data_IF_058461817463
#
_entry.id   IF_058461817463
#
_cell.length_a   1.000
_cell.length_b   1.000
_cell.length_c   1.000
_cell.angle_alpha   90.00
_cell.angle_beta   90.00
_cell.angle_gamma   90.00
#
_symmetry.space_group_name_H-M   'P 1'
#
loop_
_entity.id
_entity.type
_entity.pdbx_description
1 polymer ?
#
# COMPACT_ATOMS: atom_id res chain seq x y z
N UNK A 1 11.99 23.08 21.79
CA UNK A 1 12.56 23.97 20.67
C UNK A 1 11.84 23.68 19.18
N UNK A 2 10.64 22.81 18.98
CA UNK A 2 10.30 23.20 17.47
C UNK A 2 9.24 23.68 17.31
N UNK A 3 8.60 24.79 18.69
CA UNK A 3 7.46 25.77 18.26
C UNK A 3 7.63 26.69 17.62
N UNK A 4 9.01 27.27 17.27
CA UNK A 4 9.25 28.59 17.04
C UNK A 4 9.65 28.57 15.61
N UNK A 5 9.68 26.95 14.92
CA UNK A 5 9.23 26.66 13.11
C UNK A 5 8.79 26.55 12.38
N UNK A 6 8.03 26.60 11.61
CA UNK A 6 7.18 25.54 11.13
C UNK A 6 7.82 25.14 9.88
N UNK A 7 7.74 23.80 9.49
CA UNK A 7 8.10 23.05 8.43
C UNK A 7 7.59 23.16 7.50
N UNK A 8 8.06 23.24 6.15
CA UNK A 8 7.57 23.15 4.65
C UNK A 8 8.04 22.18 3.72
N UNK A 9 6.84 21.31 3.59
CA UNK A 9 7.81 19.94 2.21
C UNK A 9 6.34 20.30 1.29
N UNK A 10 7.10 20.03 0.17
CA UNK A 10 6.28 19.80 -1.02
C UNK A 10 6.95 18.27 -1.71
N UNK A 11 6.20 17.51 -2.45
CA UNK A 11 6.75 16.26 -2.72
C UNK A 11 6.71 15.91 -4.13
N UNK A 12 7.41 15.78 -4.85
CA UNK A 12 7.31 14.73 -6.16
C UNK A 12 7.42 13.28 -6.77
N UNK A 13 6.81 12.75 -6.78
CA UNK A 13 6.79 11.55 -6.80
C UNK A 13 6.27 11.54 -8.31
N UNK A 14 7.12 10.21 -8.60
CA UNK A 14 7.50 9.67 -9.66
C UNK A 14 7.12 8.31 -9.67
N UNK A 15 5.66 7.69 -10.75
CA UNK A 15 5.06 6.60 -10.87
C UNK A 15 5.27 5.97 -12.42
N UNK A 16 5.87 5.00 -12.39
CA UNK A 16 6.22 4.13 -14.05
C UNK A 16 4.58 3.86 -14.29
N UNK A 17 3.85 4.11 -15.20
CA UNK A 17 2.77 2.90 -15.34
C UNK A 17 3.55 2.10 -16.15
N UNK A 18 2.15 0.73 -15.89
CA UNK A 18 2.53 -1.03 -16.32
C UNK A 18 1.87 -0.61 -16.97
N UNK A 19 2.03 0.02 -18.71
CA UNK A 19 1.63 -0.07 -20.11
C UNK A 19 2.45 -1.34 -20.46
N UNK A 20 2.16 -2.21 -21.52
CA UNK A 20 3.05 -2.92 -22.49
C UNK A 20 3.70 -2.23 -23.27
N UNK A 21 3.58 -1.18 -23.53
CA UNK A 21 4.66 -0.62 -24.41
C UNK A 21 5.05 0.78 -23.89
N UNK A 22 6.41 1.40 -24.37
CA UNK A 22 6.86 2.64 -23.76
C UNK A 22 6.23 3.66 -24.90
N UNK A 23 6.14 4.75 -23.80
CA UNK A 23 5.38 6.25 -24.22
C UNK A 23 5.03 6.46 -25.42
N UNK A 24 6.68 6.09 -26.50
CA UNK A 24 6.63 6.58 -27.51
C UNK A 24 7.15 5.71 -28.62
N UNK A 25 7.12 4.48 -28.13
CA UNK A 25 7.32 3.71 -29.06
C UNK A 25 6.86 2.22 -28.60
N UNK A 26 6.80 0.92 -29.83
CA UNK A 26 6.17 -0.16 -29.40
C UNK A 26 7.33 -1.42 -28.05
N UNK A 27 8.24 -0.67 -27.78
CA UNK A 27 9.30 -1.70 -27.12
C UNK A 27 8.17 -1.88 -25.95
N UNK A 28 9.05 -3.26 -25.33
CA UNK A 28 7.54 -3.74 -24.34
C UNK A 28 8.87 -2.91 -23.27
N UNK A 29 7.96 -2.99 -22.25
CA UNK A 29 8.38 -2.18 -20.59
C UNK A 29 8.52 -3.23 -19.40
N UNK A 30 8.92 -4.70 -19.69
CA UNK A 30 8.98 -5.61 -19.44
C UNK A 30 10.36 -5.59 -17.74
N UNK A 31 10.18 -6.08 -16.90
CA UNK A 31 11.24 -5.45 -16.12
C UNK A 31 12.26 -7.08 -15.95
N UNK A 32 13.32 -6.84 -15.60
CA UNK A 32 14.40 -7.86 -15.40
C UNK A 32 14.88 -8.61 -16.81
N UNK A 33 14.47 -8.30 -17.75
CA UNK A 33 15.40 -8.64 -19.11
C UNK A 33 16.63 -8.15 -19.15
N UNK A 34 16.93 -9.22 -20.35
CA UNK A 34 18.40 -9.28 -20.73
C UNK A 34 19.12 -7.34 -21.07
N UNK A 35 19.72 -6.90 -21.22
CA UNK A 35 20.11 -5.13 -21.03
C UNK A 35 20.32 -4.57 -22.34
N UNK A 36 19.38 -4.02 -22.64
CA UNK A 36 19.31 -3.01 -23.94
C UNK A 36 18.23 -4.27 -24.94
N UNK A 37 17.90 -5.57 -24.36
CA UNK A 37 16.60 -6.16 -25.09
C UNK A 37 15.98 -5.11 -25.91
N UNK A 38 15.17 -4.43 -24.71
CA UNK A 38 13.93 -3.66 -25.55
C UNK A 38 14.00 -2.13 -25.87
N UNK A 39 14.93 -2.17 -26.69
CA UNK A 39 15.26 -0.84 -27.29
C UNK A 39 14.82 -1.72 -28.69
N UNK A 40 14.30 0.31 -29.45
CA UNK A 40 14.52 0.40 -30.69
C UNK A 40 14.83 1.92 -31.58
N UNK A 41 14.91 1.78 -33.05
CA UNK A 41 15.21 3.40 -33.53
C UNK A 41 14.65 4.36 -32.45
N UNK A 42 13.78 4.24 -31.98
CA UNK A 42 12.97 5.33 -31.69
C UNK A 42 13.54 5.78 -29.99
N UNK A 43 13.39 4.91 -29.42
CA UNK A 43 13.97 4.94 -27.98
C UNK A 43 15.32 5.05 -27.91
N UNK A 44 16.42 4.62 -28.62
CA UNK A 44 17.84 4.80 -29.14
C UNK A 44 17.72 6.48 -29.71
N UNK A 45 16.68 6.97 -30.28
CA UNK A 45 17.18 8.15 -30.83
C UNK A 45 17.24 8.26 -32.14
N UNK A 46 17.79 7.12 -32.75
CA UNK A 46 18.75 7.23 -34.22
C UNK A 46 17.63 8.02 -34.94
N UNK A 47 18.82 8.41 -36.12
CA UNK A 47 17.99 9.54 -37.25
C UNK A 47 16.84 9.15 -37.88
N UNK A 48 15.80 9.59 -37.64
CA UNK A 48 14.37 9.12 -38.83
C UNK A 48 13.31 8.13 -37.91
N UNK A 49 13.79 7.72 -36.34
CA UNK A 49 12.88 7.64 -35.57
C UNK A 49 11.82 8.68 -34.98
N UNK A 50 10.79 8.43 -35.05
CA UNK A 50 9.72 9.40 -34.77
C UNK A 50 8.91 8.90 -33.82
N UNK A 51 8.89 9.87 -32.27
CA UNK A 51 7.70 9.25 -31.58
C UNK A 51 6.22 9.12 -32.01
N UNK A 52 5.62 8.52 -30.85
CA UNK A 52 4.01 8.19 -31.50
C UNK A 52 3.52 7.86 -29.87
N UNK A 53 2.78 8.76 -29.60
CA UNK A 53 2.43 9.17 -28.05
C UNK A 53 1.42 7.55 -27.94
N UNK A 54 1.56 7.24 -26.73
CA UNK A 54 0.95 5.90 -26.26
C UNK A 54 -0.69 5.83 -25.35
N UNK A 55 -1.68 5.95 -25.92
CA UNK A 55 -2.61 5.86 -25.82
C UNK A 55 -3.43 5.77 -24.59
N UNK A 56 -2.45 4.19 -23.92
CA UNK A 56 -2.66 3.93 -22.82
C UNK A 56 -1.93 4.55 -21.77
N UNK A 57 -1.21 5.25 -21.77
CA UNK A 57 -0.44 6.11 -20.75
C UNK A 57 -1.36 6.79 -20.43
N UNK A 58 -2.02 7.73 -21.55
CA UNK A 58 -2.76 8.97 -21.14
C UNK A 58 -4.42 8.45 -20.53
N UNK A 59 -4.76 7.43 -20.90
CA UNK A 59 -6.23 6.69 -20.26
C UNK A 59 -5.34 7.30 -18.52
N UNK A 60 -4.17 6.37 -18.07
CA UNK A 60 -4.11 6.55 -16.62
C UNK A 60 -3.81 7.01 -16.15
N UNK A 61 -2.90 8.20 -16.97
CA UNK A 61 -3.00 9.84 -16.40
C UNK A 61 -4.66 10.71 -16.01
N UNK A 62 -5.72 10.09 -16.61
CA UNK A 62 -6.80 10.68 -16.70
C UNK A 62 -7.74 10.14 -15.44
N UNK A 63 -7.11 8.13 -15.63
CA UNK A 63 -8.07 7.82 -14.46
C UNK A 63 -6.96 8.33 -12.76
N UNK A 64 -5.91 9.02 -12.86
CA UNK A 64 -5.22 9.13 -11.44
C UNK A 64 -6.30 10.58 -11.09
N UNK A 65 -5.33 11.79 -12.65
CA UNK A 65 -6.25 12.28 -12.59
C UNK A 65 -7.83 12.57 -11.45
N UNK A 66 -8.95 12.09 -12.37
CA UNK A 66 -9.99 11.84 -11.59
C UNK A 66 -9.75 11.47 -9.81
N UNK A 67 -8.94 10.58 -9.94
CA UNK A 67 -8.49 9.78 -8.45
C UNK A 67 -8.52 11.34 -7.69
N UNK A 68 -7.72 12.34 -8.04
CA UNK A 68 -7.43 13.61 -7.41
C UNK A 68 -7.94 14.74 -7.56
N UNK A 69 -9.26 14.19 -8.21
CA UNK A 69 -10.66 15.34 -8.29
C UNK A 69 -9.45 16.59 -8.72
N UNK A 70 -8.92 16.30 -10.12
CA UNK A 70 -7.75 17.03 -10.30
C UNK A 70 -8.40 17.29 -11.89
N UNK A 71 -8.73 18.56 -12.09
CA UNK A 71 -8.52 19.39 -13.77
C UNK A 71 -8.05 18.55 -14.42
N UNK A 72 -8.54 17.75 -15.74
CA UNK A 72 -8.39 17.56 -17.08
C UNK A 72 -7.97 18.45 -17.66
N UNK A 73 -6.92 18.33 -18.42
CA UNK A 73 -6.55 19.88 -19.74
C UNK A 73 -6.74 18.70 -21.14
N UNK A 74 -8.00 18.71 -21.54
CA UNK A 74 -8.59 18.67 -22.77
C UNK A 74 -7.72 19.20 -23.87
N UNK A 75 -6.37 19.90 -23.95
CA UNK A 75 -5.20 20.07 -24.69
C UNK A 75 -4.13 20.02 -23.95
N UNK A 76 -3.21 19.62 -24.28
CA UNK A 76 -1.93 19.17 -23.57
C UNK A 76 -0.35 19.19 -24.30
N UNK A 77 0.29 19.52 -24.24
CA UNK A 77 1.75 19.66 -25.16
C UNK A 77 2.58 19.26 -24.28
N UNK A 78 3.54 18.48 -25.01
CA UNK A 78 4.67 17.75 -24.95
C UNK A 78 5.78 18.74 -24.81
N UNK A 79 6.58 18.77 -24.22
CA UNK A 79 7.61 19.57 -24.58
C UNK A 79 9.01 18.78 -24.17
N UNK A 80 9.91 19.32 -24.81
CA UNK A 80 11.69 19.01 -24.54
C UNK A 80 12.64 19.62 -23.02
N UNK A 81 12.60 19.04 -22.24
CA UNK A 81 13.36 19.06 -21.21
C UNK A 81 14.77 19.10 -21.27
N UNK A 82 15.34 19.51 -21.45
CA UNK A 82 17.00 19.58 -22.58
C UNK A 82 17.88 19.31 -21.12
N UNK A 83 18.58 18.26 -21.12
CA UNK A 83 19.82 17.81 -20.17
C UNK A 83 20.50 16.58 -20.94
N UNK A 84 21.94 16.56 -20.85
CA UNK A 84 22.38 15.53 -21.16
C UNK A 84 22.96 14.48 -20.10
N UNK A 85 22.55 13.05 -20.45
CA UNK A 85 23.29 12.17 -19.62
C UNK A 85 23.76 10.67 -20.02
N UNK A 86 24.22 9.79 -19.83
CA UNK A 86 24.59 8.58 -20.80
C UNK A 86 23.06 8.04 -20.92
N UNK A 87 22.62 7.87 -19.84
CA UNK A 87 21.22 6.94 -20.24
C UNK A 87 20.04 7.94 -20.66
N UNK A 88 20.08 8.82 -20.97
CA UNK A 88 19.47 9.38 -22.02
C UNK A 88 19.37 9.70 -23.48
N UNK A 89 19.20 9.01 -24.27
CA UNK A 89 19.80 8.51 -25.85
C UNK A 89 19.70 10.06 -26.56
N UNK A 90 18.48 10.46 -26.18
CA UNK A 90 17.64 11.59 -26.56
C UNK A 90 18.58 12.89 -26.60
N UNK A 91 19.16 13.11 -25.51
CA UNK A 91 19.62 14.04 -24.55
C UNK A 91 18.33 15.58 -24.50
N UNK A 92 17.27 14.58 -24.23
CA UNK A 92 16.56 15.63 -24.01
C UNK A 92 15.59 14.44 -23.59
N UNK A 93 14.76 15.16 -22.02
CA UNK A 93 13.34 14.17 -21.81
C UNK A 93 12.16 14.82 -22.48
N UNK A 94 11.19 13.98 -22.80
CA UNK A 94 9.79 14.44 -23.64
C UNK A 94 8.99 14.47 -22.21
N UNK A 95 8.36 15.45 -21.80
CA UNK A 95 7.52 16.29 -20.18
C UNK A 95 7.09 16.75 -21.03
N UNK A 96 6.20 17.54 -19.78
CA UNK A 96 4.82 18.73 -19.92
C UNK A 96 4.58 19.73 -19.43
N UNK A 97 5.50 20.81 -19.13
CA UNK A 97 5.66 21.69 -18.10
C UNK A 97 3.99 22.95 -18.44
N UNK A 98 3.55 23.32 -19.29
CA UNK A 98 2.49 24.92 -19.13
C UNK A 98 1.19 23.82 -19.50
N UNK A 99 1.01 22.60 -20.05
CA UNK A 99 -0.33 22.08 -20.90
C UNK A 99 -0.11 20.80 -20.10
N UNK A 100 0.04 20.21 -18.67
CA UNK A 100 0.22 18.72 -18.23
C UNK A 100 -1.37 18.28 -18.69
N UNK A 101 -1.34 16.54 -19.00
CA UNK A 101 -2.80 16.36 -19.18
C UNK A 101 -3.83 16.35 -17.44
N UNK A 102 -3.02 16.34 -16.19
CA UNK A 102 -3.48 16.29 -15.15
C UNK A 102 -3.19 17.85 -14.50
N UNK A 103 -4.17 18.74 -14.14
CA UNK A 103 -4.16 19.89 -13.77
C UNK A 103 -4.28 20.13 -12.11
N UNK A 104 -4.37 20.79 -11.85
CA UNK A 104 -4.89 21.06 -9.94
C UNK A 104 -5.89 20.23 -9.72
N UNK A 105 -5.64 19.74 -8.71
CA UNK A 105 -6.35 19.18 -8.10
C UNK A 105 -5.83 18.64 -6.27
N UNK A 106 -6.66 17.50 -5.63
CA UNK A 106 -6.03 17.43 -4.15
C UNK A 106 -6.49 16.01 -3.75
N UNK A 107 -5.31 15.55 -2.44
CA UNK A 107 -5.59 14.48 -1.76
C UNK A 107 -5.62 15.17 -0.42
N UNK A 108 -6.85 14.21 0.30
CA UNK A 108 -7.09 14.07 1.84
C UNK A 108 -6.70 13.08 2.50
N UNK A 109 -5.62 13.43 3.29
CA UNK A 109 -5.36 12.44 4.35
C UNK A 109 -6.07 12.61 5.61
N UNK A 110 -5.49 11.12 6.11
CA UNK A 110 -6.13 10.90 7.13
C UNK A 110 -5.33 10.65 8.80
N UNK A 111 -5.24 11.44 9.89
CA UNK A 111 -4.83 11.16 10.81
C UNK A 111 -5.36 10.13 11.76
N UNK A 112 -4.28 9.32 12.35
CA UNK A 112 -4.87 8.40 13.70
C UNK A 112 -5.86 9.14 14.42
N UNK A 113 -6.02 9.74 14.63
CA UNK A 113 -7.02 10.89 15.75
C UNK A 113 -8.22 11.06 15.22
N UNK A 114 -8.69 10.66 13.49
CA UNK A 114 -9.51 10.55 12.87
C UNK A 114 -9.71 12.10 12.34
N UNK A 115 -8.94 13.24 12.68
CA UNK A 115 -8.56 14.59 11.67
C UNK A 115 -8.16 14.30 10.27
N UNK A 116 -8.59 15.10 9.37
CA UNK A 116 -8.29 15.14 7.91
C UNK A 116 -7.33 16.28 7.78
N UNK A 117 -6.73 16.31 6.90
CA UNK A 117 -6.08 17.32 6.18
C UNK A 117 -5.95 17.26 4.66
N UNK A 118 -6.70 18.49 3.96
CA UNK A 118 -6.33 17.93 2.14
C UNK A 118 -5.02 19.01 2.07
N UNK A 119 -4.15 18.22 1.13
CA UNK A 119 -3.19 18.79 0.20
C UNK A 119 -3.76 18.77 -1.05
N UNK A 120 -2.93 20.12 -1.09
CA UNK A 120 -2.95 20.50 -2.54
C UNK A 120 -2.06 19.66 -3.90
N UNK A 121 -2.17 19.15 -4.99
CA UNK A 121 -1.73 18.61 -5.59
C UNK A 121 -2.10 19.64 -7.17
N UNK A 122 -0.60 19.92 -7.54
CA UNK A 122 -0.15 21.11 -8.81
C UNK A 122 -0.65 20.80 -10.09
N UNK A 123 -0.50 19.55 -10.39
CA UNK A 123 -0.43 18.82 -11.19
C UNK A 123 0.36 17.21 -11.43
N UNK A 124 -0.13 16.60 -12.62
CA UNK A 124 0.80 15.16 -12.70
C UNK A 124 0.90 15.21 -14.45
N UNK A 125 2.17 15.34 -14.48
CA UNK A 125 2.29 14.98 -15.86
C UNK A 125 3.00 13.76 -16.54
N UNK A 126 2.34 13.46 -17.73
CA UNK A 126 3.52 12.16 -18.64
C UNK A 126 4.70 12.79 -18.91
N UNK A 127 5.48 11.87 -18.89
CA UNK A 127 7.11 11.79 -18.93
C UNK A 127 7.72 10.64 -19.91
N UNK A 128 8.66 10.58 -20.18
CA UNK A 128 9.65 9.33 -20.87
C UNK A 128 10.22 8.96 -19.71
N UNK A 129 10.81 7.91 -18.72
CA UNK A 129 11.74 7.58 -18.12
C UNK A 129 13.16 7.43 -18.89
N UNK A 130 14.16 7.75 -17.75
CA UNK A 130 15.78 7.50 -18.57
C UNK A 130 16.23 6.10 -18.03
N UNK A 131 17.06 5.82 -19.66
CA UNK A 131 17.61 4.25 -18.89
C UNK A 131 18.17 3.96 -17.48
N UNK A 132 18.78 3.20 -17.55
CA UNK A 132 20.22 3.21 -16.19
C UNK A 132 20.92 3.17 -16.56
N UNK A 133 21.93 3.92 -15.33
CA UNK A 133 23.29 4.07 -15.52
C UNK A 133 23.72 2.92 -14.12
N UNK A 134 24.74 2.64 -14.28
CA UNK A 134 25.30 1.18 -13.93
C UNK A 134 26.97 1.59 -13.78
N UNK A 135 27.35 2.42 -12.34
CA UNK A 135 28.46 2.96 -11.95
C UNK A 135 29.71 1.39 -11.68
N UNK A 136 30.42 0.86 -12.46
CA UNK A 136 31.56 0.06 -11.84
C UNK A 136 33.11 0.20 -12.46
N UNK A 137 33.48 0.61 -11.24
CA UNK A 137 34.75 1.32 -11.11
C UNK A 137 35.48 2.45 -12.16
N UNK A 138 35.91 2.29 -13.16
CA UNK A 138 36.30 3.87 -13.73
C UNK A 138 35.52 3.86 -15.46
N UNK A 139 34.22 2.80 -15.32
CA UNK A 139 33.78 3.20 -16.43
C UNK A 139 31.73 3.00 -15.69
N UNK A 140 31.08 3.09 -16.52
CA UNK A 140 29.31 3.19 -16.34
C UNK A 140 28.92 2.33 -18.07
N UNK A 141 28.04 1.24 -17.36
CA UNK A 141 27.08 0.34 -18.24
C UNK A 141 25.86 1.51 -18.10
N UNK A 142 25.24 1.22 -19.34
CA UNK A 142 24.24 1.91 -19.37
C UNK A 142 23.06 0.66 -20.24
N UNK A 143 22.12 0.53 -19.80
CA UNK A 143 20.62 -0.24 -19.85
C UNK A 143 19.83 0.60 -20.60
N UNK A 144 18.99 0.71 -21.68
CA UNK A 144 18.46 1.37 -22.27
C UNK A 144 16.50 0.99 -21.75
N UNK A 145 16.65 -0.32 -21.75
CA UNK A 145 15.83 -0.92 -21.73
C UNK A 145 14.67 -0.26 -20.63
N UNK A 146 14.84 0.60 -20.11
CA UNK A 146 13.79 1.45 -19.25
C UNK A 146 13.73 2.79 -19.84
N UNK A 147 14.59 3.23 -20.63
CA UNK A 147 14.71 4.41 -21.30
C UNK A 147 13.18 4.32 -22.13
N UNK A 148 12.24 5.82 -22.13
CA UNK A 148 11.13 5.85 -22.91
C UNK A 148 10.03 4.77 -22.32
N UNK A 149 10.37 4.40 -20.95
CA UNK A 149 9.10 3.83 -20.49
C UNK A 149 7.91 4.72 -20.04
N UNK A 150 6.77 4.85 -20.00
CA UNK A 150 5.82 6.28 -19.12
C UNK A 150 6.07 6.38 -17.91
N UNK A 151 5.91 7.69 -17.60
CA UNK A 151 6.15 8.24 -16.18
C UNK A 151 5.31 9.27 -15.72
N UNK A 152 4.74 9.21 -14.88
CA UNK A 152 3.55 9.87 -14.28
C UNK A 152 4.23 10.44 -12.79
N UNK A 153 5.06 12.07 -13.24
CA UNK A 153 5.27 13.21 -12.37
C UNK A 153 4.20 13.91 -11.78
N UNK A 154 3.73 13.73 -10.25
CA UNK A 154 2.90 14.05 -9.26
C UNK A 154 3.73 15.13 -8.73
N UNK A 155 3.19 16.07 -8.79
CA UNK A 155 3.46 17.42 -7.94
C UNK A 155 2.87 18.05 -6.87
N UNK A 156 3.29 17.80 -5.61
CA UNK A 156 2.02 18.90 -4.33
C UNK A 156 2.30 20.14 -4.33
N UNK A 157 1.12 20.74 -3.59
CA UNK A 157 1.69 21.76 -3.22
C UNK A 157 2.34 21.75 -1.88
N UNK A 158 3.22 22.77 -1.22
CA UNK A 158 4.21 22.64 -0.37
C UNK A 158 3.27 23.29 0.96
N UNK A 159 2.17 21.82 1.34
CA UNK A 159 1.27 22.30 2.27
C UNK A 159 1.65 21.40 3.63
N UNK A 160 2.84 20.39 3.36
CA UNK A 160 2.69 19.54 4.27
C UNK A 160 3.58 19.91 5.15
N UNK A 161 3.41 19.63 6.70
CA UNK A 161 4.23 20.42 8.12
C UNK A 161 5.18 19.22 8.55
N UNK A 162 5.00 18.07 8.37
CA UNK A 162 6.07 17.12 8.93
C UNK A 162 6.16 16.10 8.46
N UNK A 163 7.01 15.10 8.74
CA UNK A 163 7.21 13.99 7.77
C UNK A 163 5.98 13.08 8.34
N UNK A 164 5.04 12.94 9.20
CA UNK A 164 3.90 12.43 9.33
C UNK A 164 3.25 12.59 8.35
N UNK A 165 2.58 13.95 7.79
CA UNK A 165 1.86 14.51 6.88
C UNK A 165 2.21 13.87 5.63
N UNK A 166 3.58 14.08 4.89
CA UNK A 166 4.72 13.34 4.40
C UNK A 166 4.09 12.03 3.89
N UNK A 167 4.21 11.56 4.85
CA UNK A 167 4.70 9.66 4.79
C UNK A 167 2.63 9.41 4.80
N UNK A 168 1.75 9.97 5.00
CA UNK A 168 0.22 9.70 5.24
C UNK A 168 -0.07 9.85 3.87
N UNK A 169 0.35 11.16 2.84
CA UNK A 169 0.40 11.35 1.55
C UNK A 169 0.84 10.43 1.15
N UNK A 170 2.05 9.85 0.90
CA UNK A 170 2.47 9.06 0.22
C UNK A 170 1.91 7.77 0.16
N UNK A 171 1.61 6.91 1.36
CA UNK A 171 0.54 5.89 1.73
C UNK A 171 -0.08 6.26 0.61
N UNK A 172 -1.18 6.81 0.82
CA UNK A 172 -2.66 7.42 0.45
C UNK A 172 -2.56 7.24 -1.23
N UNK A 173 -1.40 8.25 -1.74
CA UNK A 173 -1.22 7.91 -2.76
C UNK A 173 -0.64 6.56 -3.77
N UNK A 174 0.29 6.36 -3.05
CA UNK A 174 0.59 4.49 -3.34
C UNK A 174 -0.51 3.63 -3.34
N UNK A 175 -1.66 3.85 -2.38
CA UNK A 175 -2.50 3.17 -2.20
C UNK A 175 -3.87 3.56 -3.56
N UNK A 176 -4.27 4.65 -4.02
CA UNK A 176 -4.61 5.22 -4.78
C UNK A 176 -4.34 4.14 -6.43
N UNK A 177 -2.38 4.47 -6.49
CA UNK A 177 -1.70 4.07 -7.67
C UNK A 177 -2.29 2.30 -7.56
N UNK A 178 -2.66 2.14 -6.85
CA UNK A 178 -2.25 0.69 -6.46
C UNK A 178 -4.14 -0.01 -7.07
N UNK A 179 -4.86 0.85 -6.53
CA UNK A 179 -6.50 0.75 -6.80
C UNK A 179 -6.71 0.67 -7.95
N UNK A 180 -6.16 1.82 -8.29
CA UNK A 180 -6.38 2.42 -10.08
C UNK A 180 -5.72 0.86 -11.08
N UNK A 181 -5.10 0.52 -10.31
CA UNK A 181 -4.42 -0.57 -11.17
C UNK A 181 -3.17 0.06 -12.15
N UNK A 182 -2.70 1.31 -12.30
CA UNK A 182 -1.99 2.25 -13.04
C UNK A 182 -1.19 2.06 -12.73
N UNK A 183 -0.19 1.13 -12.30
CA UNK A 183 1.89 0.43 -11.96
C UNK A 183 1.41 -0.19 -10.41
N UNK A 184 2.41 -1.11 -10.53
CA UNK A 184 2.85 -2.05 -9.28
C UNK A 184 3.27 -1.06 -8.27
N UNK A 185 3.63 -0.29 -8.31
CA UNK A 185 4.32 1.00 -7.30
C UNK A 185 5.51 0.27 -6.44
N UNK A 186 6.11 -0.56 -7.02
CA UNK A 186 7.63 -0.75 -5.67
C UNK A 186 8.65 0.09 -6.07
N UNK A 187 8.67 0.47 -4.85
CA UNK A 187 9.82 1.50 -4.49
C UNK A 187 11.30 0.81 -4.32
N UNK A 188 11.22 -0.07 -4.38
CA UNK A 188 12.46 -0.93 -4.64
C UNK A 188 13.28 -1.20 -5.92
N UNK A 189 12.16 -1.42 -6.92
CA UNK A 189 12.42 -1.71 -7.99
C UNK A 189 12.17 -0.16 -8.71
N UNK A 190 11.78 1.04 -8.00
CA UNK A 190 11.94 1.96 -9.22
C UNK A 190 10.70 2.64 -9.30
N UNK A 191 9.52 1.76 -9.52
CA UNK A 191 8.64 2.18 -10.23
C UNK A 191 7.85 2.97 -9.38
N UNK A 192 7.96 3.53 -8.15
CA UNK A 192 7.43 4.58 -7.20
C UNK A 192 8.72 4.94 -6.65
N UNK A 193 8.56 6.56 -6.98
CA UNK A 193 9.89 7.22 -6.44
C UNK A 193 9.70 8.55 -5.82
N UNK A 194 10.46 8.97 -5.18
CA UNK A 194 9.84 10.20 -4.30
C UNK A 194 11.33 10.88 -3.59
N UNK A 195 11.05 12.36 -4.53
CA UNK A 195 11.82 13.00 -4.03
C UNK A 195 10.92 13.81 -3.09
N UNK A 196 11.66 14.80 -1.93
CA UNK A 196 10.91 15.85 -1.09
C UNK A 196 12.33 16.86 -1.56
N UNK A 197 10.96 18.16 -1.13
CA UNK A 197 11.72 19.34 -1.26
C UNK A 197 11.47 19.62 0.31
N UNK A 198 12.02 20.46 1.20
CA UNK A 198 12.47 20.90 2.48
C UNK A 198 12.60 22.13 2.75
N UNK A 199 11.74 22.98 3.41
CA UNK A 199 12.63 23.97 4.20
C UNK A 199 12.02 24.33 5.26
N UNK A 200 12.10 25.30 6.31
CA UNK A 200 11.43 25.90 7.75
C UNK A 200 11.70 27.02 7.45
N UNK A 201 10.56 28.11 8.37
CA UNK A 201 10.01 29.25 8.30
C UNK A 201 9.55 29.43 9.53
N UNK A 202 10.20 30.12 10.30
CA UNK A 202 9.43 31.07 11.15
C UNK A 202 8.18 30.70 11.90
N UNK A 203 7.53 30.21 12.55
CA UNK A 203 6.07 29.79 13.05
C UNK A 203 5.54 31.35 13.14
N UNK A 204 4.29 31.51 12.34
CA UNK A 204 3.28 32.50 11.57
C UNK A 204 4.43 33.26 10.37
N UNK A 205 5.44 32.84 9.80
CA UNK A 205 6.01 33.43 8.56
C UNK A 205 5.32 32.87 7.22
N UNK A 206 4.72 33.20 6.15
CA UNK A 206 3.94 33.14 5.18
C UNK A 206 5.31 32.96 3.73
N UNK A 207 6.23 33.29 3.89
CA UNK A 207 7.26 33.42 2.99
C UNK A 207 8.00 31.83 2.42
N UNK A 208 8.33 31.82 2.10
CA UNK A 208 9.08 30.39 1.32
C UNK A 208 10.49 30.90 1.67
N UNK A 209 11.18 30.34 1.95
CA UNK A 209 12.42 30.22 2.30
C UNK A 209 13.69 29.24 1.66
N UNK A 210 14.90 29.34 1.61
CA UNK A 210 15.85 28.30 0.56
C UNK A 210 15.25 26.74 0.79
N UNK A 211 14.98 25.88 0.02
CA UNK A 211 14.70 24.67 0.37
C UNK A 211 16.10 23.97 -0.28
N UNK A 212 15.81 22.42 0.23
CA UNK A 212 16.68 21.36 -0.23
C UNK A 212 15.82 20.09 -0.88
N UNK A 213 16.22 19.80 -2.13
CA UNK A 213 16.00 18.51 -2.61
C UNK A 213 16.38 17.22 -1.77
N UNK A 214 15.97 16.25 -1.20
CA UNK A 214 15.95 15.36 -0.88
C UNK A 214 15.45 13.98 -2.01
N UNK A 215 16.89 13.16 -2.64
CA UNK A 215 17.03 12.23 -3.14
C UNK A 215 17.42 10.54 -2.49
N UNK A 216 17.31 9.70 -3.25
CA UNK A 216 17.35 8.46 -3.04
C UNK A 216 17.03 7.64 -1.99
N UNK A 217 15.70 7.94 -1.71
CA UNK A 217 14.77 7.46 -0.34
C UNK A 217 14.25 6.37 -1.51
N UNK A 218 14.01 4.71 -0.99
CA UNK A 218 13.57 3.80 -1.61
C UNK A 218 12.31 2.92 -0.80
N UNK A 219 12.20 3.66 0.28
CA UNK A 219 11.44 3.33 1.46
C UNK A 219 10.61 3.94 1.93
N UNK A 220 9.47 4.05 2.74
CA UNK A 220 8.63 5.48 3.66
C UNK A 220 9.59 5.63 4.61
N UNK A 221 10.16 4.78 5.50
CA UNK A 221 10.79 4.79 6.40
C UNK A 221 12.19 5.68 6.60
N UNK A 222 12.86 5.36 5.08
CA UNK A 222 13.97 6.59 4.91
C UNK A 222 13.39 7.66 4.61
N UNK A 223 12.53 8.04 3.55
CA UNK A 223 11.62 9.36 3.72
C UNK A 223 11.84 9.87 4.71
N UNK A 224 10.89 9.48 6.10
CA UNK A 224 11.03 9.71 6.58
C UNK A 224 12.18 10.54 7.77
N UNK A 225 13.10 9.23 7.66
CA UNK A 225 14.34 9.95 8.34
C UNK A 225 15.36 10.82 7.90
N UNK A 226 14.76 11.52 6.27
CA UNK A 226 15.49 12.27 5.46
C UNK A 226 14.74 13.57 5.53
N UNK A 227 13.72 13.42 6.07
CA UNK A 227 12.84 14.73 6.26
C UNK A 227 13.00 15.01 7.81
N UNK A 228 13.03 14.35 8.85
CA UNK A 228 13.87 14.37 9.99
C UNK A 228 14.94 15.27 10.44
N UNK A 229 16.19 14.72 9.38
CA UNK A 229 17.67 15.09 9.26
C UNK A 229 17.69 16.14 8.84
N UNK A 230 16.69 16.53 7.59
CA UNK A 230 16.88 17.92 7.02
C UNK A 230 16.57 18.69 8.18
N UNK A 231 15.12 19.15 8.33
CA UNK A 231 14.70 20.00 9.44
C UNK A 231 15.68 19.94 10.50
N UNK A 232 16.09 19.19 11.55
CA UNK A 232 16.85 19.58 12.12
C UNK A 232 18.10 20.08 11.78
N UNK A 233 18.40 19.70 10.69
CA UNK A 233 19.83 21.08 10.31
C UNK A 233 19.36 22.08 10.10
N UNK A 234 18.08 22.21 9.25
CA UNK A 234 18.28 23.66 9.32
C UNK A 234 17.57 24.12 10.42
N UNK A 235 16.93 23.99 11.34
CA UNK A 235 16.92 24.53 12.41
C UNK A 235 18.36 24.74 13.15
N UNK A 236 19.14 23.53 13.59
CA UNK A 236 20.64 24.45 14.26
C UNK A 236 21.22 24.89 13.32
N UNK A 237 21.05 25.10 12.03
CA UNK A 237 21.73 26.60 10.98
C UNK A 237 20.94 27.54 11.37
N UNK A 238 19.84 27.80 11.42
CA UNK A 238 18.98 28.97 11.95
C UNK A 238 19.32 29.63 13.82
N UNK A 239 19.71 28.53 14.38
CA UNK A 239 20.19 28.86 15.70
C UNK A 239 21.61 29.08 15.71
N UNK A 240 22.21 28.75 15.28
CA UNK A 240 23.65 29.04 15.21
C UNK A 240 23.31 30.48 14.00
N UNK A 241 22.84 31.08 13.57
CA UNK A 241 22.76 32.17 12.90
C UNK A 241 23.43 31.91 11.51
N UNK A 242 23.47 30.92 11.13
CA UNK A 242 24.25 30.53 9.52
C UNK A 242 23.31 30.14 9.16
N UNK A 243 22.00 29.79 9.06
CA UNK A 243 20.95 29.97 7.63
C UNK A 243 20.95 30.16 6.29
N UNK A 244 21.04 31.34 6.27
CA UNK A 244 21.10 32.11 5.31
C UNK A 244 22.59 31.83 3.83
N UNK A 245 23.60 31.36 5.34
CA UNK A 245 24.71 30.47 4.44
C UNK A 245 25.02 29.62 4.25
N UNK A 246 24.61 28.52 5.09
CA UNK A 246 24.63 27.38 5.35
C UNK A 246 23.61 26.52 4.52
N UNK A 247 22.50 26.85 4.51
CA UNK A 247 21.22 26.06 3.57
C UNK A 247 21.35 27.61 2.85
N UNK A 248 21.91 26.52 1.33
CA UNK A 248 21.28 26.72 -0.14
C UNK A 248 20.71 25.73 -0.81
N UNK A 249 19.92 26.54 -1.98
CA UNK A 249 19.23 25.40 -2.77
C UNK A 249 20.13 24.20 -3.22
N UNK A 250 19.94 23.05 -3.24
CA UNK A 250 21.03 22.52 -3.55
C UNK A 250 19.96 20.67 -3.63
N UNK A 251 20.53 19.84 -4.48
CA UNK A 251 19.84 18.39 -4.51
C UNK A 251 21.14 17.70 -3.08
N UNK A 252 20.57 17.14 -2.49
CA UNK A 252 21.01 15.92 -1.70
C UNK A 252 20.32 14.38 -1.12
N UNK A 253 21.86 14.05 -1.43
CA UNK A 253 21.62 12.30 -1.57
C UNK A 253 21.67 11.96 0.02
N UNK A 254 20.30 11.15 0.40
CA UNK A 254 20.28 10.45 1.62
C UNK A 254 21.14 8.96 1.77
N UNK A 255 21.94 9.18 3.19
CA UNK A 255 22.46 8.06 2.94
C UNK A 255 22.30 6.87 3.73
N UNK A 256 21.47 5.83 3.44
CA UNK A 256 20.86 4.55 4.09
C UNK A 256 22.10 4.26 5.06
N UNK A 257 22.83 4.50 5.52
CA UNK A 257 23.84 3.58 6.07
C UNK A 257 24.09 4.69 7.30
N UNK A 258 24.32 5.71 7.09
CA UNK A 258 24.62 6.92 7.95
C UNK A 258 23.31 7.16 8.36
N UNK A 259 21.82 7.71 7.56
CA UNK A 259 20.89 8.02 8.15
C UNK A 259 21.15 9.51 7.92
N UNK A 260 21.95 10.40 7.43
CA UNK A 260 22.60 11.83 7.03
C UNK A 260 22.34 11.57 5.60
N UNK A 261 21.90 13.48 5.27
CA UNK A 261 21.98 13.53 3.60
C UNK A 261 23.10 14.45 3.90
N UNK A 262 23.95 13.96 2.08
CA UNK A 262 25.43 14.92 1.71
C UNK A 262 24.99 15.41 0.28
N UNK A 263 25.12 16.81 0.15
CA UNK A 263 25.67 17.45 -0.95
C UNK A 263 25.67 16.38 -2.44
N UNK A 264 24.91 16.82 -2.88
CA UNK A 264 25.22 16.23 -4.73
C UNK A 264 25.79 16.94 -5.50
N UNK A 265 25.22 18.13 -5.82
CA UNK A 265 24.99 19.59 -6.33
C UNK A 265 24.75 20.74 -5.85
N UNK A 266 25.46 21.68 -6.30
CA UNK A 266 25.40 23.34 -5.42
C UNK A 266 24.71 23.97 -6.90
N UNK A 267 24.34 25.20 -6.36
CA UNK A 267 23.39 26.08 -7.15
C UNK A 267 24.42 26.37 -8.27
N UNK A 268 25.38 26.17 -8.32
CA UNK A 268 26.23 26.77 -9.63
C UNK A 268 25.56 25.92 -10.74
N UNK A 269 25.27 24.50 -10.85
CA UNK A 269 24.74 23.93 -11.75
C UNK A 269 23.61 23.63 -11.65
N UNK A 270 22.44 24.62 -11.42
CA UNK A 270 20.92 24.46 -11.58
C UNK A 270 20.71 24.31 -12.88
N UNK A 271 20.21 23.40 -13.63
CA UNK A 271 20.24 22.98 -15.41
C UNK A 271 19.20 24.24 -15.56
N UNK A 272 19.78 25.20 -16.24
CA UNK A 272 18.47 25.58 -17.24
C UNK A 272 18.42 24.41 -18.59
N UNK A 273 16.98 23.39 -18.39
CA UNK A 273 16.62 22.66 -19.14
C UNK A 273 16.21 23.09 -20.24
N UNK A 274 15.71 24.60 -20.67
CA UNK A 274 15.35 25.62 -22.31
C UNK A 274 13.82 24.65 -22.34
N UNK A 275 12.98 24.93 -21.98
CA UNK A 275 12.17 23.86 -22.37
C UNK A 275 11.29 24.59 -23.51
N UNK A 276 10.87 23.65 -24.64
CA UNK A 276 10.28 23.74 -25.96
C UNK A 276 9.25 23.21 -26.14
N UNK A 277 7.92 23.54 -26.91
CA UNK A 277 7.49 22.03 -27.91
C UNK A 277 8.00 21.32 -28.37
N UNK A 278 8.11 19.93 -28.08
CA UNK A 278 8.49 19.18 -28.96
C UNK A 278 7.54 18.80 -30.35
N UNK A 279 8.48 19.36 -30.99
CA UNK A 279 8.15 19.75 -32.86
C UNK A 279 7.77 17.72 -33.68
N UNK A 280 8.51 17.30 -33.01
CA UNK A 280 7.64 15.66 -33.77
C UNK A 280 6.70 15.41 -32.70
N UNK A 281 5.77 16.01 -31.54
CA UNK A 281 4.57 15.57 -31.51
C UNK A 281 3.83 16.92 -31.57
N UNK A 282 1.97 16.47 -31.99
CA UNK A 282 1.34 17.37 -32.00
C UNK A 282 0.37 17.25 -30.90
N UNK A 283 0.06 19.08 -30.56
CA UNK A 283 -0.80 18.96 -29.14
C UNK A 283 -1.88 17.81 -28.82
N UNK A 284 -1.58 17.26 -27.98
CA UNK A 284 -3.03 16.25 -27.05
C UNK A 284 -4.15 16.70 -27.48
N UNK A 285 -5.15 16.28 -28.12
CA UNK A 285 -6.77 16.08 -27.75
C UNK A 285 -7.13 15.22 -27.08
N UNK A 286 -8.17 15.61 -25.98
CA UNK A 286 -8.96 15.15 -25.31
C UNK A 286 -10.28 15.07 -25.64
N UNK A 287 -10.35 13.92 -26.04
CA UNK A 287 -12.17 14.50 -26.57
C UNK A 287 -12.79 14.37 -25.14
N UNK A 288 -14.31 14.72 -25.14
CA UNK A 288 -15.45 14.62 -24.20
C UNK A 288 -15.88 13.30 -24.22
N UNK A 289 -15.93 12.55 -24.89
CA UNK A 289 -15.84 10.78 -25.20
C UNK A 289 -14.66 10.18 -24.61
N UNK A 290 -13.40 10.46 -24.71
CA UNK A 290 -12.32 9.92 -23.84
C UNK A 290 -12.72 10.03 -22.92
N UNK A 291 -13.28 11.55 -22.30
CA UNK A 291 -12.74 11.88 -20.88
C UNK A 291 -13.57 11.00 -19.82
N UNK A 292 -15.11 11.09 -20.52
CA UNK A 292 -15.99 10.05 -20.16
C UNK A 292 -15.65 8.90 -20.04
N UNK A 293 -15.28 8.02 -21.29
CA UNK A 293 -14.44 6.79 -20.88
C UNK A 293 -13.42 6.79 -19.94
N UNK A 294 -11.97 7.62 -19.67
CA UNK A 294 -11.13 7.41 -19.29
C UNK A 294 -11.56 8.11 -17.49
N UNK A 295 -12.32 8.43 -17.26
CA UNK A 295 -12.32 8.77 -16.24
C UNK A 295 -13.52 8.02 -14.75
N UNK A 296 -13.52 6.78 -15.81
CA UNK A 296 -14.39 5.30 -15.20
C UNK A 296 -13.16 4.76 -14.55
N UNK A 297 -13.52 5.20 -13.47
CA UNK A 297 -12.22 4.37 -12.26
C UNK A 297 -12.75 3.95 -11.72
N UNK A 298 -12.29 2.42 -10.80
CA UNK A 298 -12.61 1.63 -9.97
C UNK A 298 -13.12 2.39 -8.33
N UNK A 299 -13.26 1.46 -7.26
CA UNK A 299 -13.88 1.71 -5.93
C UNK A 299 -12.50 2.41 -5.43
N UNK A 300 -12.36 3.19 -4.97
CA UNK A 300 -11.07 3.57 -4.37
C UNK A 300 -10.95 3.20 -2.99
N UNK A 301 -9.54 3.66 -2.19
CA UNK A 301 -9.63 3.18 -0.75
C UNK A 301 -10.73 3.31 0.17
N UNK A 302 -10.64 4.71 0.50
CA UNK A 302 -11.79 5.57 1.06
C UNK A 302 -13.39 5.09 0.61
N UNK A 303 -13.63 5.05 -0.47
CA UNK A 303 -15.06 4.64 -0.71
C UNK A 303 -15.19 2.87 -0.48
N UNK A 304 -14.06 2.18 -0.72
CA UNK A 304 -14.48 1.05 0.04
C UNK A 304 -14.24 0.93 1.29
N UNK A 305 -13.38 1.90 2.20
CA UNK A 305 -13.26 1.56 3.54
C UNK A 305 -14.64 1.83 3.91
N UNK A 306 -14.99 2.98 3.51
CA UNK A 306 -17.04 2.92 3.71
C UNK A 306 -17.82 2.45 3.47
N UNK A 307 -17.96 1.83 2.13
CA UNK A 307 -18.59 0.53 2.43
C UNK A 307 -18.63 -0.28 3.01
N UNK A 308 -17.13 -0.83 3.52
CA UNK A 308 -16.98 -1.73 4.48
C UNK A 308 -17.80 -1.84 6.31
N UNK A 309 -17.17 -0.45 6.42
CA UNK A 309 -18.11 0.15 7.51
C UNK A 309 -19.71 0.21 7.24
N UNK A 310 -20.25 0.59 6.16
CA UNK A 310 -21.64 0.79 6.57
C UNK A 310 -22.33 -0.98 6.24
N UNK A 311 -21.91 -1.76 4.82
CA UNK A 311 -22.66 -2.88 4.49
C UNK A 311 -22.12 -3.86 5.55
N UNK A 312 -21.03 -4.15 6.16
CA UNK A 312 -20.59 -5.49 7.29
C UNK A 312 -20.43 -5.01 8.65
N UNK A 313 -20.95 -3.36 9.06
CA UNK A 313 -20.49 -3.09 10.08
C UNK A 313 -19.40 -2.98 11.13
N UNK A 314 -18.21 -3.44 10.05
CA UNK A 314 -16.67 -3.00 10.66
C UNK A 314 -16.38 -1.95 10.92
N UNK A 315 -15.59 -1.46 12.24
CA UNK A 315 -14.99 -0.54 12.89
C UNK A 315 -14.19 0.02 12.19
N UNK A 316 -13.73 1.42 12.01
CA UNK A 316 -13.17 2.16 11.02
C UNK A 316 -11.90 1.57 11.28
N UNK A 317 -11.13 1.68 12.37
CA UNK A 317 -9.78 0.88 12.02
C UNK A 317 -9.45 -0.50 11.51
N UNK A 318 -11.01 -1.28 11.79
CA UNK A 318 -10.46 -2.50 10.81
C UNK A 318 -10.59 -2.33 9.38
N UNK A 319 -11.24 -2.07 9.04
CA UNK A 319 -11.45 -1.37 7.86
C UNK A 319 -10.54 -0.46 7.10
N UNK A 320 -10.21 0.56 7.63
CA UNK A 320 -8.53 0.83 7.40
C UNK A 320 -7.73 -0.02 7.37
N UNK A 321 -7.32 -1.39 7.91
CA UNK A 321 -6.14 -2.30 7.99
C UNK A 321 -6.60 -3.09 6.80
N UNK A 322 -7.74 -3.31 6.34
CA UNK A 322 -8.13 -3.95 5.56
C UNK A 322 -7.77 -3.43 4.29
N UNK A 323 -8.54 -2.12 3.37
CA UNK A 323 -8.07 -1.20 2.82
C UNK A 323 -6.92 -1.06 2.62
N UNK A 324 -6.20 -0.90 3.17
CA UNK A 324 -4.89 -0.30 2.92
C UNK A 324 -3.71 -0.89 2.03
N UNK A 325 -4.21 -2.39 1.33
CA UNK A 325 -3.88 -3.37 0.88
C UNK A 325 -4.93 -2.95 -0.53
N UNK A 326 -4.91 -3.65 -1.50
CA UNK A 326 -5.84 -4.08 -2.71
C UNK A 326 -6.08 -5.45 -2.26
N UNK A 327 -5.31 -5.90 -2.33
CA UNK A 327 -5.15 -7.54 -2.65
C UNK A 327 -5.95 -8.08 -1.05
N UNK A 328 -5.57 -7.37 -0.22
CA UNK A 328 -6.14 -7.99 1.07
C UNK A 328 -7.49 -7.58 1.33
N UNK A 329 -7.89 -6.28 0.81
CA UNK A 329 -9.51 -6.03 0.44
C UNK A 329 -10.36 -6.20 -0.57
N UNK A 330 -9.62 -7.11 -1.67
CA UNK A 330 -10.63 -8.17 -2.82
C UNK A 330 -10.65 -9.42 -2.32
N UNK A 331 -9.36 -9.98 -1.11
CA UNK A 331 -9.42 -11.18 -0.40
C UNK A 331 -11.08 -11.29 0.73
N UNK A 332 -11.05 -10.04 1.15
CA UNK A 332 -12.18 -9.93 2.14
C UNK A 332 -13.43 -9.69 1.26
N UNK A 333 -13.33 -8.81 0.43
CA UNK A 333 -14.69 -9.19 -0.66
C UNK A 333 -15.08 -10.49 -1.06
N UNK A 334 -14.42 -11.17 -1.27
CA UNK A 334 -14.66 -13.02 -1.66
C UNK A 334 -14.74 -13.85 -0.30
N UNK A 335 -14.00 -12.99 0.48
CA UNK A 335 -14.60 -13.94 1.78
C UNK A 335 -15.89 -13.54 2.24
N UNK A 336 -16.24 -12.26 2.67
CA UNK A 336 -18.28 -12.36 2.40
C UNK A 336 -18.86 -12.82 1.58
N UNK A 337 -18.54 -13.13 0.25
CA UNK A 337 -19.39 -13.63 -0.65
C UNK A 337 -20.17 -15.40 0.11
N UNK A 338 -19.60 -15.51 1.04
CA UNK A 338 -19.94 -16.87 1.64
C UNK A 338 -20.90 -16.61 2.33
N UNK A 339 -21.61 -15.44 2.91
CA UNK A 339 -21.89 -15.18 4.14
C UNK A 339 -21.90 -15.51 5.67
N UNK A 340 -20.07 -15.07 5.70
CA UNK A 340 -19.76 -15.10 6.99
C UNK A 340 -19.90 -13.83 7.98
N UNK A 341 -19.50 -13.98 9.14
CA UNK A 341 -19.34 -12.87 9.99
C UNK A 341 -18.32 -12.13 9.48
N UNK A 342 -18.46 -10.87 9.44
CA UNK A 342 -17.23 -9.81 9.36
C UNK A 342 -16.32 -9.77 10.32
N UNK A 343 -16.69 -9.65 11.85
CA UNK A 343 -16.20 -9.99 12.48
C UNK A 343 -14.62 -11.16 12.26
N UNK A 344 -15.55 -11.87 11.93
CA UNK A 344 -14.75 -13.47 12.31
C UNK A 344 -13.50 -13.09 10.52
N UNK A 345 -14.35 -12.82 10.00
CA UNK A 345 -13.59 -12.71 8.51
C UNK A 345 -12.41 -11.87 8.63
N UNK A 346 -12.86 -10.59 9.59
CA UNK A 346 -11.05 -9.59 9.70
C UNK A 346 -10.61 -10.64 10.55
N UNK A 347 -10.59 -11.09 11.64
CA UNK A 347 -9.82 -11.86 12.88
C UNK A 347 -9.17 -12.80 11.88
N UNK A 348 -9.74 -13.61 10.75
CA UNK A 348 -9.08 -14.39 10.52
C UNK A 348 -8.22 -14.08 9.67
N UNK A 349 -8.51 -13.44 8.81
CA UNK A 349 -7.59 -12.35 7.60
C UNK A 349 -6.59 -11.93 7.85
N UNK A 350 -6.90 -11.10 8.83
CA UNK A 350 -5.76 -10.15 9.20
C UNK A 350 -4.96 -10.54 10.61
N UNK A 351 -5.39 -11.56 11.45
CA UNK A 351 -4.60 -12.18 12.47
C UNK A 351 -3.53 -13.59 11.96
N UNK A 352 -5.08 -14.16 12.16
CA UNK A 352 -4.48 -15.41 11.84
C UNK A 352 -3.96 -16.01 10.80
N UNK A 353 -3.93 -15.99 9.42
CA UNK A 353 -3.57 -16.19 8.21
C UNK A 353 -2.54 -14.85 7.60
N UNK A 354 -2.45 -13.86 8.37
CA UNK A 354 -0.90 -13.02 7.98
C UNK A 354 -0.26 -13.35 8.54
N UNK A 355 -0.56 -13.75 10.24
CA UNK A 355 0.62 -14.43 11.07
C UNK A 355 1.43 -15.35 11.13
N UNK A 356 0.94 -16.18 9.63
CA UNK A 356 1.27 -17.68 9.45
C UNK A 356 2.12 -17.18 7.87
N UNK A 357 1.76 -16.11 7.11
CA UNK A 357 2.77 -15.79 5.96
C UNK A 357 4.12 -16.13 6.64
N UNK A 358 4.71 -16.11 5.50
CA UNK A 358 6.50 -15.72 5.76
C UNK A 358 6.93 -14.45 5.75
N UNK A 359 7.93 -13.92 6.14
CA UNK A 359 8.09 -12.44 5.68
C UNK A 359 8.56 -12.81 4.13
N UNK A 360 7.76 -11.25 3.96
CA UNK A 360 8.01 -11.33 2.03
C UNK A 360 6.74 -11.51 1.20
N UNK A 361 5.71 -12.71 1.72
CA UNK A 361 5.06 -13.28 0.99
C UNK A 361 3.54 -12.45 1.03
N UNK A 362 3.06 -12.03 -0.20
CA UNK A 362 2.16 -11.07 0.01
C UNK A 362 0.81 -12.26 0.38
N UNK A 363 -0.68 -11.22 0.44
CA UNK A 363 -1.67 -12.65 0.35
C UNK A 363 -2.21 -12.99 -0.94
N UNK A 364 -1.50 -12.51 -2.05
CA UNK A 364 -1.97 -13.13 -3.13
C UNK A 364 -1.42 -14.49 -3.40
N UNK A 365 -0.08 -14.39 -2.89
CA UNK A 365 0.76 -15.64 -2.91
C UNK A 365 0.58 -16.36 -1.87
N UNK A 366 -0.48 -16.60 -0.68
CA UNK A 366 -1.11 -17.21 -0.21
C UNK A 366 -1.74 -18.47 -0.54
N UNK A 367 -1.31 -19.80 0.20
CA UNK A 367 -1.58 -20.88 -0.18
C UNK A 367 -3.04 -20.60 0.05
N UNK A 368 -3.37 -20.49 1.09
CA UNK A 368 -5.14 -20.22 1.06
C UNK A 368 -5.79 -19.33 0.71
N UNK A 369 -6.73 -19.27 -0.36
CA UNK A 369 -7.73 -18.73 -0.90
C UNK A 369 -8.55 -18.03 -0.05
N UNK A 370 -9.62 -17.05 -0.32
CA UNK A 370 -10.10 -16.14 0.11
C UNK A 370 -11.36 -17.34 0.68
N UNK A 371 -11.61 -18.33 -0.50
CA UNK A 371 -13.28 -19.25 -0.23
C UNK A 371 -12.67 -20.84 0.36
N UNK A 372 -11.40 -20.75 0.52
CA UNK A 372 -11.19 -21.76 1.39
C UNK A 372 -11.06 -21.26 3.09
N UNK A 373 -10.65 -19.94 3.11
CA UNK A 373 -10.32 -19.66 4.57
C UNK A 373 -12.04 -18.78 4.78
N UNK A 374 -12.92 -18.40 3.70
CA UNK A 374 -13.97 -18.23 4.55
C UNK A 374 -14.73 -19.44 4.93
N UNK A 375 -14.41 -20.64 4.47
CA UNK A 375 -15.41 -22.16 4.56
C UNK A 375 -14.44 -22.25 6.10
N UNK A 376 -13.34 -22.11 6.64
CA UNK A 376 -13.13 -22.81 7.95
C UNK A 376 -13.91 -21.83 9.08
N UNK A 377 -13.48 -20.34 8.34
CA UNK A 377 -14.75 -19.04 9.45
C UNK A 377 -16.18 -20.15 9.79
N UNK A 378 -16.83 -20.30 7.97
CA UNK A 378 -17.99 -21.93 8.14
C UNK A 378 -18.41 -22.62 9.01
N UNK A 379 -17.14 -22.70 9.60
CA UNK A 379 -17.01 -24.08 10.07
C UNK A 379 -16.80 -23.86 11.75
N UNK A 380 -16.33 -22.69 12.10
CA UNK A 380 -16.59 -22.20 13.28
C UNK A 380 -17.89 -21.98 13.82
N UNK A 381 -18.53 -20.88 13.01
CA UNK A 381 -19.63 -20.58 13.21
C UNK A 381 -20.85 -21.77 13.46
N UNK A 382 -20.82 -22.27 12.81
CA UNK A 382 -22.05 -23.68 12.24
C UNK A 382 -20.89 -24.61 13.36
N UNK A 383 -20.24 -24.29 14.38
CA UNK A 383 -20.03 -25.41 15.55
C UNK A 383 -19.12 -26.58 15.35
N UNK A 384 -19.34 -26.86 13.73
CA UNK A 384 -18.64 -28.13 13.60
C UNK A 384 -16.84 -28.18 13.93
N UNK A 385 -16.31 -26.79 14.26
CA UNK A 385 -14.77 -27.07 15.03
C UNK A 385 -14.80 -26.07 15.99
N UNK A 386 -13.91 -25.81 16.65
CA UNK A 386 -13.38 -24.70 17.73
C UNK A 386 -12.57 -24.05 16.91
N UNK A 387 -12.53 -22.66 17.75
CA UNK A 387 -11.83 -21.35 16.83
C UNK A 387 -10.32 -22.21 16.81
N UNK A 388 -9.83 -23.35 18.11
CA UNK A 388 -8.55 -24.15 18.32
C UNK A 388 -8.38 -24.71 17.03
N UNK A 389 -9.31 -25.93 16.95
CA UNK A 389 -9.36 -26.97 16.18
C UNK A 389 -9.30 -26.01 14.25
N UNK A 390 -9.52 -25.21 14.23
CA UNK A 390 -9.55 -24.46 13.37
C UNK A 390 -7.92 -23.83 12.77
N UNK A 391 -7.70 -23.54 13.89
CA UNK A 391 -6.26 -22.88 13.88
C UNK A 391 -4.89 -24.07 12.87
N UNK A 392 -5.39 -25.21 13.67
CA UNK A 392 -4.56 -26.15 13.72
C UNK A 392 -5.30 -26.93 11.91
N UNK A 393 -6.20 -26.87 11.62
CA UNK A 393 -6.75 -27.06 9.84
C UNK A 393 -5.88 -26.02 8.99
N UNK A 394 -6.08 -24.99 9.94
CA UNK A 394 -5.30 -23.64 8.87
C UNK A 394 -4.15 -24.04 8.54
N UNK A 395 -3.25 -24.54 9.93
CA UNK A 395 -1.63 -24.78 9.64
C UNK A 395 -1.63 -26.22 9.17
N UNK A 396 -2.35 -27.19 8.89
CA UNK A 396 -2.36 -28.65 8.28
C UNK A 396 -2.54 -27.82 6.71
N UNK A 397 -3.44 -26.56 6.18
CA UNK A 397 -3.66 -26.56 4.82
C UNK A 397 -2.06 -26.38 4.47
N UNK A 398 -2.01 -24.88 4.93
CA UNK A 398 -0.86 -24.81 4.31
C UNK A 398 0.03 -25.67 4.47
N UNK A 399 0.63 -26.45 5.24
CA UNK A 399 1.75 -27.12 5.32
C UNK A 399 1.78 -28.14 4.09
N UNK A 400 0.43 -28.70 3.56
CA UNK A 400 0.28 -29.48 2.58
C UNK A 400 -0.14 -28.77 1.16
N UNK A 401 -0.29 -27.65 1.60
CA UNK A 401 -0.86 -26.82 0.06
C UNK A 401 -2.31 -27.62 -0.46
N UNK A 402 -3.03 -27.88 0.72
CA UNK A 402 -4.21 -28.47 0.38
C UNK A 402 -5.03 -27.09 0.49
N UNK A 403 -6.57 -27.56 -0.01
CA UNK A 403 -7.66 -26.49 -0.10
C UNK A 403 -9.48 -27.08 0.54
N UNK A 404 -9.02 -28.69 0.75
CA UNK A 404 -9.71 -29.00 1.17
C UNK A 404 -10.58 -29.25 2.31
N UNK A 405 -10.74 -28.34 3.31
CA UNK A 405 -11.40 -28.02 4.76
C UNK A 405 -12.27 -29.42 5.64
N UNK A 406 -13.09 -29.69 4.48
CA UNK A 406 -13.65 -30.65 5.00
C UNK A 406 -13.20 -32.12 5.33
N UNK A 407 -12.22 -32.25 4.79
CA UNK A 407 -11.31 -33.73 4.56
C UNK A 407 -10.07 -33.55 5.86
N UNK A 408 -9.97 -31.96 5.77
CA UNK A 408 -8.61 -31.60 6.84
C UNK A 408 -9.33 -32.24 8.13
N UNK A 409 -10.75 -31.55 7.97
CA UNK A 409 -11.29 -31.69 9.77
C UNK A 409 -11.36 -32.90 10.05
N UNK A 410 -12.30 -33.97 9.02
CA UNK A 410 -12.34 -35.34 8.76
C UNK A 410 -10.78 -36.28 9.72
N UNK A 411 -9.70 -35.94 8.74
CA UNK A 411 -8.36 -36.66 8.49
C UNK A 411 -7.73 -36.22 10.22
N UNK A 412 -8.02 -34.98 10.66
CA UNK A 412 -7.32 -34.40 11.76
C UNK A 412 -8.23 -34.96 13.16
N UNK A 413 -9.40 -35.21 13.08
CA UNK A 413 -10.33 -36.21 14.16
C UNK A 413 -11.05 -34.63 14.99
N UNK A 414 -10.95 -33.93 14.38
CA UNK A 414 -11.22 -32.63 15.00
C UNK A 414 -12.39 -31.87 15.12
N UNK A 415 -13.31 -32.79 14.53
CA UNK A 415 -15.00 -32.32 14.39
C UNK A 415 -16.00 -32.40 16.01
N UNK A 416 -16.14 -31.62 16.15
CA UNK A 416 -16.68 -31.19 17.56
C UNK A 416 -18.08 -32.55 17.58
N UNK A 417 -17.73 -33.03 18.72
CA UNK A 417 -19.50 -33.58 18.95
C UNK A 417 -20.17 -32.72 20.11
N UNK A 418 -21.56 -32.60 18.61
CA UNK A 418 -22.31 -32.00 19.07
C UNK A 418 -23.53 -32.89 19.79
N UNK A 419 -23.29 -34.40 19.03
CA UNK A 419 -24.56 -35.12 19.74
C UNK A 419 -24.65 -35.26 21.40
N UNK A 420 -25.92 -34.73 21.78
CA UNK A 420 -26.40 -34.65 23.16
C UNK A 420 -26.49 -35.74 23.92
N UNK A 421 -26.42 -37.25 23.60
CA UNK A 421 -26.35 -38.46 23.67
C UNK A 421 -25.08 -38.81 24.23
N UNK A 422 -24.05 -38.41 23.49
CA UNK A 422 -22.74 -38.74 23.48
C UNK A 422 -21.77 -37.63 24.64
N UNK A 423 -22.02 -36.78 24.55
CA UNK A 423 -22.07 -35.68 25.83
C UNK A 423 -22.53 -35.85 27.17
N UNK A 424 -24.16 -36.33 26.77
CA UNK A 424 -24.77 -37.11 28.34
C UNK A 424 -24.04 -38.47 28.85
N UNK A 425 -23.82 -38.94 28.19
CA UNK A 425 -23.10 -40.44 28.42
C UNK A 425 -21.94 -39.61 29.57
N UNK A 426 -20.72 -38.90 28.72
CA UNK A 426 -19.81 -38.38 29.49
C UNK A 426 -19.57 -37.80 30.53
N UNK A 427 -21.31 -36.58 30.59
CA UNK A 427 -21.39 -35.99 31.68
C UNK A 427 -21.91 -37.02 32.67
N UNK A 428 -22.65 -37.60 32.51
CA UNK A 428 -23.22 -38.57 33.67
C UNK A 428 -22.05 -39.31 34.30
N UNK A 429 -21.21 -39.61 33.29
CA UNK A 429 -19.66 -40.38 34.14
C UNK A 429 -19.06 -39.85 34.87
N UNK A 430 -18.81 -38.63 34.80
CA UNK A 430 -18.18 -37.71 35.52
C UNK A 430 -18.87 -36.98 36.88
N UNK A 431 -19.92 -37.01 36.52
CA UNK A 431 -20.54 -36.81 37.71
C UNK A 431 -20.73 -37.82 38.47
N UNK A 432 -21.47 -39.00 38.34
CA UNK A 432 -21.25 -40.25 38.97
C UNK A 432 -19.72 -40.78 40.00
N UNK A 433 -18.66 -40.00 38.56
CA UNK A 433 -17.29 -39.99 39.29
C UNK A 433 -16.77 -39.51 40.81
N UNK A 434 -17.65 -38.03 40.74
CA UNK A 434 -17.43 -36.81 42.00
C UNK A 434 -18.72 -36.85 42.33
N UNK A 435 -19.55 -37.88 43.38
CA UNK A 435 -20.51 -37.58 43.76
C UNK A 435 -20.56 -36.55 44.59
N UNK A 436 -19.53 -36.25 45.52
CA UNK A 436 -18.32 -35.86 46.44
C UNK A 436 -18.81 -34.12 46.45
N UNK A 437 -18.81 -34.00 44.82
CA UNK A 437 -18.46 -32.49 44.66
C UNK A 437 -20.11 -32.14 43.92
N UNK A 438 -20.74 -32.94 43.05
CA UNK A 438 -22.29 -32.51 42.88
C UNK A 438 -22.66 -32.17 44.54
N UNK A 439 -22.71 -32.87 45.54
CA UNK A 439 -22.78 -32.52 46.85
C UNK A 439 -22.78 -31.11 47.11
N UNK A 440 -21.57 -30.75 46.96
CA UNK A 440 -20.93 -29.32 47.00
C UNK A 440 -21.51 -28.43 46.49
N UNK A 441 -21.77 -28.51 45.29
CA UNK A 441 -22.78 -27.97 44.84
C UNK A 441 -24.22 -27.54 44.68
N UNK A 442 -25.19 -29.04 44.72
CA UNK A 442 -25.83 -28.35 45.50
C UNK A 442 -25.84 -27.70 46.79
N UNK A 443 -25.22 -27.67 47.55
CA UNK A 443 -24.89 -27.04 48.66
C UNK A 443 -24.58 -25.82 48.36
N UNK A 444 -24.73 -24.83 47.31
CA UNK A 444 -24.55 -23.65 47.03
C UNK A 444 -23.03 -23.29 46.57
N UNK A 445 -21.99 -24.40 46.11
CA UNK A 445 -20.73 -23.88 45.77
C UNK A 445 -20.69 -23.78 44.42
N UNK A 446 -20.76 -22.71 44.20
CA UNK A 446 -21.14 -22.73 42.88
C UNK A 446 -19.80 -22.74 41.60
N UNK A 447 -18.66 -22.96 42.56
CA UNK A 447 -17.06 -22.82 41.70
C UNK A 447 -17.06 -24.80 40.89
N UNK A 448 -17.97 -25.37 41.91
CA UNK A 448 -17.54 -26.75 41.29
C UNK A 448 -18.14 -27.27 39.55
N UNK A 449 -19.42 -26.20 39.34
CA UNK A 449 -19.85 -26.03 38.18
C UNK A 449 -18.57 -26.27 37.05
N UNK A 450 -17.42 -25.12 37.20
CA UNK A 450 -16.75 -24.58 36.58
C UNK A 450 -15.19 -26.14 36.36
N UNK A 451 -15.32 -26.70 37.48
CA UNK A 451 -14.96 -28.50 37.67
C UNK A 451 -15.64 -29.35 36.74
N UNK A 452 -16.59 -29.53 36.55
CA UNK A 452 -17.39 -29.92 35.85
C UNK A 452 -17.36 -29.90 34.28
N UNK A 453 -17.10 -28.77 33.90
CA UNK A 453 -16.93 -27.99 32.30
C UNK A 453 -16.00 -28.52 32.14
N UNK A 454 -14.76 -28.22 32.94
CA UNK A 454 -13.16 -28.57 32.46
C UNK A 454 -13.21 -29.92 32.23
N UNK A 455 -14.08 -31.09 33.30
CA UNK A 455 -13.67 -32.07 33.34
C UNK A 455 -14.04 -32.89 31.92
N UNK A 456 -15.69 -32.30 31.58
CA UNK A 456 -15.82 -32.62 30.59
C UNK A 456 -15.52 -31.92 29.35
N UNK A 457 -14.56 -31.18 29.30
CA UNK A 457 -14.19 -30.53 27.81
C UNK A 457 -12.54 -31.55 28.21
N UNK A 458 -11.99 -32.05 29.15
CA UNK A 458 -10.92 -32.94 29.28
C UNK A 458 -10.69 -34.11 28.76
N UNK A 459 -12.27 -34.57 29.00
CA UNK A 459 -13.00 -36.05 28.73
C UNK A 459 -13.00 -36.13 27.36
N UNK A 460 -13.82 -35.42 26.58
CA UNK A 460 -14.27 -35.43 25.15
C UNK A 460 -12.99 -34.67 24.49
N UNK A 461 -11.55 -34.59 25.03
CA UNK A 461 -10.40 -33.81 24.44
C UNK A 461 -10.07 -32.81 23.66
N UNK A 462 -10.80 -31.69 24.21
CA UNK A 462 -11.82 -30.22 23.87
C UNK A 462 -12.50 -30.50 22.60
N UNK A 463 -13.16 -31.79 22.33
CA UNK A 463 -13.93 -31.40 21.13
C UNK A 463 -15.52 -31.46 21.63
N UNK A 464 -15.60 -31.33 22.55
CA UNK A 464 -17.05 -30.97 23.03
C UNK A 464 -17.38 -29.56 22.82
N UNK A 465 -18.78 -28.91 22.42
CA UNK A 465 -18.89 -27.65 22.23
C UNK A 465 -19.02 -26.99 23.53
N UNK A 466 -18.61 -26.25 23.95
CA UNK A 466 -18.19 -25.48 25.68
C UNK A 466 -20.09 -25.11 26.17
N UNK A 467 -20.71 -24.17 24.97
CA UNK A 467 -22.03 -23.87 25.18
C UNK A 467 -23.17 -25.30 25.43
N UNK A 468 -23.06 -26.01 24.93
CA UNK A 468 -23.66 -27.05 24.82
C UNK A 468 -23.39 -28.08 26.07
N UNK A 469 -22.52 -27.96 26.33
CA UNK A 469 -21.87 -28.89 27.94
C UNK A 469 -22.24 -27.80 29.28
N UNK A 470 -21.92 -26.61 28.76
CA UNK A 470 -22.83 -25.98 30.05
C UNK A 470 -24.00 -26.28 30.12
N UNK A 471 -24.78 -26.42 28.79
CA UNK A 471 -26.19 -26.46 29.15
C UNK A 471 -26.64 -27.75 29.92
N UNK A 472 -26.18 -28.82 29.15
CA UNK A 472 -26.20 -30.32 29.51
C UNK A 472 -25.72 -30.59 31.02
N UNK A 473 -24.54 -29.98 31.32
CA UNK A 473 -24.49 -30.09 33.10
C UNK A 473 -25.58 -29.40 33.42
N UNK A 474 -25.80 -28.46 33.61
CA UNK A 474 -27.00 -27.68 33.99
C UNK A 474 -28.06 -28.50 34.13
N UNK A 475 -28.69 -28.80 33.37
CA UNK A 475 -29.78 -30.05 32.81
C UNK A 475 -29.45 -30.81 34.07
N UNK A 476 -28.53 -31.69 33.75
CA UNK A 476 -28.21 -32.72 35.14
C UNK A 476 -28.03 -32.57 36.55
N UNK A 477 -27.83 -31.28 36.98
CA UNK A 477 -27.38 -31.04 38.07
C UNK A 477 -28.54 -30.08 38.70
N UNK A 478 -29.49 -30.10 37.69
CA UNK A 478 -30.84 -29.52 38.37
C UNK A 478 -31.86 -30.82 39.09
N UNK A 479 -31.56 -31.77 37.96
CA UNK A 479 -32.60 -32.92 38.25
C UNK A 479 -31.95 -34.05 39.49
#
# INVERSE_FOLDING_TARGET
MSSMFEVVIGLEVHVQLNTKSKLFCSCATSFGEEANSNTCPTCLALPGGLPVLNKEAVHKAIMLGTALKSQINQVSVFDRKNYFYPDLPTGYQISQLSTPVVGLGELTIDFPDGSQKTIGVTRAHLENDAGKNIHSGNHSQVDLNRAGTPLLEIVSEPDMRSAEEAILYLKKLHSIVRYLGISDANMQEGSFRCDVNVSIRPKGDTNFYTRCEIKNMNSFRFIEKAIAYEVNRHIEAWEDGVHSTQIVQETRLFDTTTGETRSMRGKEDAADYRYFPDPDLLPLIITDEMLKEYSKIPELPDEKKARFVKEYGLKEYDASVITSSLEMANYFDEMMKEEISAKNATTWLTVELQGRLKEGVTIEESPIDAKTLATIVKRIEDNTISGKAAKEVLDDLIANSSKDVDATIEKLGLKQVSDDGALFAIIDEILASNADKVAEYKAGKEKMFAFFVGQTMKASKGSANPQKVNELIKERLSK
#
